data_IF_711815323932
#
_entry.id   IF_711815323932
#
_cell.length_a   1.000
_cell.length_b   1.000
_cell.length_c   1.000
_cell.angle_alpha   90.00
_cell.angle_beta   90.00
_cell.angle_gamma   90.00
#
_symmetry.space_group_name_H-M   'P 1'
#
loop_
_entity.id
_entity.type
_entity.pdbx_description
1 polymer ?
#
# COMPACT_ATOMS: atom_id res chain seq x y z
N UNK A 1 -16.37 -37.03 8.41
CA UNK A 1 -17.45 -35.56 7.61
C UNK A 1 -17.13 -34.53 8.21
N UNK A 2 -17.45 -34.45 9.80
CA UNK A 2 -17.20 -33.03 10.26
C UNK A 2 -15.85 -32.32 10.57
N UNK A 3 -15.08 -33.33 10.59
CA UNK A 3 -13.58 -32.73 10.78
C UNK A 3 -12.95 -32.12 9.52
N UNK A 4 -13.20 -32.53 8.32
CA UNK A 4 -13.31 -32.21 6.90
C UNK A 4 -13.54 -30.44 6.63
N UNK A 5 -14.71 -30.55 7.01
CA UNK A 5 -15.61 -29.35 6.72
C UNK A 5 -14.99 -28.17 8.04
N UNK A 6 -14.47 -28.64 9.07
CA UNK A 6 -14.27 -27.32 9.96
C UNK A 6 -12.90 -27.04 9.60
N UNK A 7 -11.86 -27.89 8.83
CA UNK A 7 -10.48 -27.41 8.69
C UNK A 7 -10.71 -26.84 7.16
N UNK A 8 -11.79 -27.24 6.28
CA UNK A 8 -12.34 -26.27 5.24
C UNK A 8 -12.24 -24.50 5.40
N UNK A 9 -13.49 -24.07 6.67
CA UNK A 9 -14.31 -23.13 7.01
C UNK A 9 -12.63 -22.37 7.56
N UNK A 10 -11.82 -23.42 8.22
CA UNK A 10 -10.77 -22.22 8.56
C UNK A 10 -9.99 -21.83 7.32
N UNK A 11 -9.45 -22.62 6.79
CA UNK A 11 -8.93 -22.40 5.19
C UNK A 11 -9.49 -21.13 4.94
N UNK A 12 -10.40 -21.40 4.11
CA UNK A 12 -11.61 -20.29 3.45
C UNK A 12 -11.49 -18.46 5.07
N UNK A 13 -12.08 -18.67 6.15
CA UNK A 13 -11.71 -17.63 7.05
C UNK A 13 -10.25 -17.10 6.75
N UNK A 14 -9.12 -17.84 7.09
CA UNK A 14 -7.63 -17.32 6.76
C UNK A 14 -7.45 -16.78 5.85
N UNK A 15 -7.72 -17.64 4.43
CA UNK A 15 -8.02 -16.82 3.06
C UNK A 15 -8.79 -14.95 3.10
N UNK A 16 -9.77 -14.75 3.31
CA UNK A 16 -10.69 -13.81 3.43
C UNK A 16 -9.61 -12.53 4.22
N UNK A 17 -9.52 -13.42 5.43
CA UNK A 17 -8.32 -12.15 6.57
C UNK A 17 -7.33 -11.92 5.55
N UNK A 18 -6.68 -12.25 4.70
CA UNK A 18 -5.56 -12.25 4.35
C UNK A 18 -5.80 -10.53 2.77
N UNK A 19 -6.55 -10.77 2.44
CA UNK A 19 -7.08 -9.64 1.03
C UNK A 19 -6.64 -8.36 1.92
N UNK A 20 -7.52 -7.92 3.17
CA UNK A 20 -7.46 -6.23 3.03
C UNK A 20 -6.04 -5.48 2.76
N UNK A 21 -4.49 -6.51 3.07
CA UNK A 21 -3.20 -5.80 3.30
C UNK A 21 -2.57 -5.40 1.78
N UNK A 22 -3.68 -6.40 0.70
CA UNK A 22 -3.28 -5.70 -0.79
C UNK A 22 -4.07 -4.46 -1.05
N UNK A 23 -4.48 -3.97 -0.57
CA UNK A 23 -5.67 -2.96 -0.55
C UNK A 23 -5.37 -1.61 0.19
N UNK A 24 -4.17 -1.74 1.13
CA UNK A 24 -3.95 -0.28 2.21
C UNK A 24 -3.41 0.42 1.59
N UNK A 25 -3.15 0.46 -0.30
CA UNK A 25 -2.40 1.40 -0.82
C UNK A 25 -2.84 1.33 -2.58
N UNK A 26 -4.44 1.27 -2.29
CA UNK A 26 -5.03 1.21 -3.37
C UNK A 26 -4.89 -0.10 -4.59
N UNK A 27 -4.19 -0.90 -3.45
CA UNK A 27 -4.04 -2.01 -4.61
C UNK A 27 -2.52 -1.94 -5.76
N UNK A 28 -1.94 -0.87 -5.45
CA UNK A 28 -0.77 -0.38 -6.60
C UNK A 28 1.06 -1.17 -5.68
N UNK A 29 1.84 -1.21 -6.84
CA UNK A 29 2.74 -1.55 -7.09
C UNK A 29 3.75 -0.56 -6.25
N UNK A 30 4.61 -0.81 -4.79
CA UNK A 30 6.08 -0.07 -4.28
C UNK A 30 6.75 0.26 -5.44
N UNK A 31 6.77 1.59 -5.73
CA UNK A 31 7.81 2.43 -6.31
C UNK A 31 9.00 2.96 -6.00
N UNK A 32 8.45 3.62 -4.85
CA UNK A 32 9.41 3.99 -3.39
C UNK A 32 9.30 3.01 -2.45
N UNK A 33 10.23 2.74 -2.07
CA UNK A 33 10.34 2.10 -0.44
C UNK A 33 10.89 2.60 0.90
N UNK A 34 10.15 3.02 1.87
CA UNK A 34 11.12 3.81 3.17
C UNK A 34 11.90 4.91 2.46
N UNK A 35 11.92 5.84 1.94
CA UNK A 35 13.11 6.26 1.38
C UNK A 35 13.50 7.55 2.27
N UNK A 36 14.86 7.68 3.04
CA UNK A 36 14.70 8.93 4.15
C UNK A 36 14.88 10.24 3.53
N UNK A 37 14.06 10.97 3.98
CA UNK A 37 13.52 12.65 3.78
C UNK A 37 13.41 13.51 4.67
N UNK A 38 14.72 14.16 4.96
CA UNK A 38 14.57 15.13 6.33
C UNK A 38 14.20 14.94 7.82
N UNK A 39 13.95 13.31 8.37
CA UNK A 39 13.89 13.12 9.16
C UNK A 39 12.43 12.14 9.12
N UNK A 40 12.32 11.99 8.39
CA UNK A 40 10.76 11.09 7.57
C UNK A 40 11.49 10.23 6.52
N UNK A 41 10.50 9.39 6.42
CA UNK A 41 10.61 7.84 5.29
C UNK A 41 9.28 8.02 4.27
N UNK A 42 9.57 7.98 3.30
CA UNK A 42 9.33 8.11 2.35
C UNK A 42 8.62 6.77 1.30
N UNK A 43 7.20 6.20 1.22
CA UNK A 43 6.82 5.56 0.55
C UNK A 43 6.22 5.73 -0.93
N UNK A 44 5.96 5.19 -1.96
CA UNK A 44 5.02 5.74 -3.12
C UNK A 44 4.53 4.19 -3.59
N UNK A 45 3.20 4.02 -3.75
CA UNK A 45 2.69 2.91 -4.82
C UNK A 45 1.95 3.80 -5.62
N UNK A 46 1.82 3.37 -6.78
CA UNK A 46 0.97 3.43 -8.18
C UNK A 46 -0.09 1.89 -8.83
N UNK A 47 -1.01 2.77 -8.89
CA UNK A 47 -2.03 1.70 -9.72
C UNK A 47 -2.55 1.93 -10.84
N UNK A 48 -3.09 1.50 -12.18
CA UNK A 48 -2.70 0.28 -12.10
C UNK A 48 -0.30 -0.10 -12.46
N UNK A 49 -0.16 -0.97 -12.21
CA UNK A 49 1.20 -1.68 -12.12
C UNK A 49 1.94 -1.07 -13.55
N UNK A 50 1.17 -1.16 -14.91
CA UNK A 50 1.41 -0.65 -16.22
C UNK A 50 0.44 -0.02 -16.58
N UNK A 51 0.16 1.40 -16.24
CA UNK A 51 -0.21 2.15 -16.91
C UNK A 51 -0.28 2.57 -18.33
N UNK A 52 -1.14 3.16 -18.92
CA UNK A 52 -1.67 3.03 -20.20
C UNK A 52 -2.00 4.73 -20.21
N UNK A 53 -1.95 4.81 -21.66
CA UNK A 53 -2.61 6.62 -21.87
C UNK A 53 -4.03 6.49 -22.33
N UNK A 54 -4.49 7.84 -21.44
CA UNK A 54 -5.72 7.37 -20.96
C UNK A 54 -6.59 6.83 -20.03
N UNK A 55 -5.40 6.32 -18.93
CA UNK A 55 -6.27 5.07 -17.71
C UNK A 55 -5.75 6.65 -16.44
N UNK A 56 -6.65 6.20 -15.54
CA UNK A 56 -6.23 6.82 -14.48
C UNK A 56 -5.31 6.04 -13.33
N UNK A 57 -4.39 7.21 -13.11
CA UNK A 57 -3.14 6.72 -12.55
C UNK A 57 -3.68 6.95 -10.87
N UNK A 58 -4.21 6.01 -9.90
CA UNK A 58 -4.10 6.28 -8.61
C UNK A 58 -2.30 5.89 -7.70
N UNK A 59 -2.15 6.93 -7.04
CA UNK A 59 -0.83 7.38 -6.42
C UNK A 59 -1.74 6.99 -4.78
N UNK A 60 -0.75 6.26 -3.80
CA UNK A 60 -0.93 6.52 -2.70
C UNK A 60 0.93 7.05 -1.87
N UNK A 61 0.95 7.46 -1.19
CA UNK A 61 1.90 8.66 -0.51
C UNK A 61 1.95 7.87 0.77
N UNK A 62 2.93 7.19 1.30
CA UNK A 62 2.82 6.85 2.77
C UNK A 62 4.06 8.01 3.31
N UNK A 63 3.88 8.32 4.87
CA UNK A 63 4.77 9.39 5.05
C UNK A 63 4.81 8.59 6.64
N UNK A 64 6.14 8.33 6.90
CA UNK A 64 6.62 7.82 8.51
C UNK A 64 7.82 8.76 8.56
N UNK A 65 7.47 9.12 10.39
CA UNK A 65 8.84 8.98 11.08
C UNK A 65 10.10 8.27 11.22
N UNK A 66 11.00 9.09 10.66
CA UNK A 66 12.87 7.87 10.69
C UNK A 66 12.72 7.80 12.14
N UNK A 67 12.99 8.87 13.02
CA UNK A 67 13.43 9.09 14.13
C UNK A 67 11.92 7.73 15.80
N UNK A 68 11.06 7.47 14.99
CA UNK A 68 9.95 6.68 15.41
C UNK A 68 10.00 5.60 14.94
N UNK A 69 10.90 4.90 13.84
CA UNK A 69 10.83 3.80 13.34
C UNK A 69 10.12 3.86 12.65
N UNK A 70 9.86 5.18 11.17
CA UNK A 70 8.38 4.76 10.22
C UNK A 70 7.11 4.37 10.31
N UNK A 71 6.62 4.99 11.97
CA UNK A 71 5.36 5.43 12.05
C UNK A 71 4.55 6.06 11.53
N UNK A 72 3.34 6.28 11.16
CA UNK A 72 2.47 6.99 10.09
C UNK A 72 2.71 8.28 10.87
N UNK A 73 2.91 9.21 9.90
CA UNK A 73 2.31 11.06 10.50
C UNK A 73 1.62 11.31 9.78
N UNK A 74 0.27 11.36 10.77
CA UNK A 74 -1.01 11.52 10.57
C UNK A 74 -1.39 12.80 9.97
N UNK A 75 -0.34 14.08 10.31
CA UNK A 75 -1.14 15.12 9.71
C UNK A 75 0.21 15.97 8.62
N UNK A 76 0.88 14.86 8.10
CA UNK A 76 1.62 15.30 6.64
C UNK A 76 0.93 16.08 5.63
N UNK A 77 1.50 17.10 5.63
CA UNK A 77 1.03 17.56 3.78
C UNK A 77 1.62 17.11 2.91
N UNK A 78 1.01 16.56 1.50
CA UNK A 78 1.72 15.94 0.39
C UNK A 78 1.39 16.47 -0.75
N UNK A 79 2.40 17.23 -1.35
CA UNK A 79 2.02 18.32 -2.95
C UNK A 79 2.82 17.29 -3.81
N UNK A 80 2.01 16.63 -4.90
CA UNK A 80 2.83 16.10 -6.41
C UNK A 80 2.78 16.71 -7.39
N UNK A 81 3.62 16.93 -7.40
CA UNK A 81 3.96 17.51 -9.17
C UNK A 81 4.01 16.30 -10.18
N UNK A 82 3.31 16.55 -11.14
CA UNK A 82 3.68 15.24 -12.69
C UNK A 82 4.14 16.21 -14.04
N UNK A 83 5.26 15.44 -14.21
CA UNK A 83 5.45 16.30 -15.29
C UNK A 83 5.26 14.95 -16.57
N UNK A 84 4.72 15.46 -17.77
CA UNK A 84 5.15 14.62 -18.89
C UNK A 84 6.35 15.15 -19.69
N UNK A 85 7.43 14.24 -20.37
CA UNK A 85 8.64 14.22 -21.21
C UNK A 85 7.70 13.47 -22.91
#
# INVERSE_FOLDING_TARGET
MKTRLIFLILTIWGLVTAVPLLYAHGGGELQIANTPVAGYVVSIWTAPNNPQAGEDLHMTVGVGSEALGAKPVLDAQVDIEVFAE
#
